data_IF_102065590595
#
_entry.id   IF_102065590595
#
_cell.length_a   1.000
_cell.length_b   1.000
_cell.length_c   1.000
_cell.angle_alpha   90.00
_cell.angle_beta   90.00
_cell.angle_gamma   90.00
#
_symmetry.space_group_name_H-M   'P 1'
#
loop_
_entity.id
_entity.type
_entity.pdbx_description
1 polymer ?
#
# COMPACT_ATOMS: atom_id res chain seq x y z
N UNK A 1 -22.78 26.67 55.52
CA UNK A 1 -22.14 27.60 55.64
C UNK A 1 -21.55 27.62 54.03
N UNK A 2 -22.02 29.16 53.56
CA UNK A 2 -21.04 29.49 51.89
C UNK A 2 -21.33 28.99 50.64
N UNK A 3 -21.24 29.12 49.88
CA UNK A 3 -21.06 28.83 48.46
C UNK A 3 -19.90 29.46 48.07
N UNK A 4 -18.86 28.38 47.04
CA UNK A 4 -17.63 29.58 46.42
C UNK A 4 -18.06 29.32 45.21
N UNK A 5 -18.38 29.80 44.79
CA UNK A 5 -18.10 30.74 43.14
C UNK A 5 -17.08 30.97 43.22
N UNK A 6 -16.04 30.80 42.54
CA UNK A 6 -14.92 31.40 42.27
C UNK A 6 -14.80 31.74 40.43
N UNK A 7 -14.79 32.63 39.31
CA UNK A 7 -14.72 33.19 38.68
C UNK A 7 -13.83 31.85 37.25
N UNK A 8 -14.02 31.56 36.49
CA UNK A 8 -13.48 31.69 35.23
C UNK A 8 -13.25 33.27 34.81
N UNK A 9 -12.01 33.42 35.14
CA UNK A 9 -11.92 34.89 34.47
C UNK A 9 -11.52 34.14 32.97
N UNK A 10 -11.66 34.79 32.12
CA UNK A 10 -11.26 34.82 30.75
C UNK A 10 -10.00 35.07 30.49
N UNK A 11 -8.91 34.23 30.99
CA UNK A 11 -7.92 34.24 30.81
C UNK A 11 -7.47 33.93 29.04
N UNK A 12 -7.72 35.27 28.50
CA UNK A 12 -6.75 34.95 27.26
C UNK A 12 -4.96 35.37 27.65
N UNK A 13 -4.69 33.83 28.01
CA UNK A 13 -3.26 33.81 27.44
C UNK A 13 -2.64 33.80 26.42
N UNK A 14 -1.25 34.00 26.08
CA UNK A 14 -0.86 34.57 24.83
C UNK A 14 -0.53 32.95 24.79
N UNK A 15 -1.67 32.26 23.89
CA UNK A 15 -1.53 31.39 23.01
C UNK A 15 -0.32 31.78 21.84
N UNK A 16 0.91 30.12 22.03
CA UNK A 16 1.43 30.56 20.59
C UNK A 16 1.18 31.28 19.24
N UNK A 17 1.88 32.16 18.95
CA UNK A 17 1.39 32.72 17.38
C UNK A 17 1.34 31.78 16.73
N UNK A 18 0.29 30.86 16.98
CA UNK A 18 -0.43 29.84 15.81
C UNK A 18 -0.09 30.51 14.54
N UNK A 19 1.00 28.97 13.51
CA UNK A 19 0.42 29.41 12.11
C UNK A 19 -0.89 28.60 11.95
N UNK A 20 -2.03 29.42 11.68
CA UNK A 20 -3.27 28.52 11.42
C UNK A 20 -3.08 27.41 10.39
N UNK A 21 -2.47 27.94 9.34
CA UNK A 21 -2.39 26.62 8.06
C UNK A 21 -1.24 25.73 8.59
N UNK A 22 -0.70 25.17 9.62
CA UNK A 22 0.36 24.71 10.16
C UNK A 22 -0.39 23.80 10.80
N UNK A 23 -1.54 23.88 11.70
CA UNK A 23 -2.75 23.56 12.65
C UNK A 23 -3.39 22.76 11.48
N UNK A 24 -4.09 23.41 10.75
CA UNK A 24 -5.23 23.00 9.51
C UNK A 24 -4.39 21.59 8.47
N UNK A 25 -3.01 22.13 8.59
CA UNK A 25 -2.00 20.38 7.57
C UNK A 25 -2.44 19.77 8.60
N UNK A 26 -1.75 19.66 9.79
CA UNK A 26 -2.03 18.60 10.85
C UNK A 26 -3.19 17.97 11.35
N UNK A 27 -4.36 18.87 11.22
CA UNK A 27 -5.61 18.63 11.07
C UNK A 27 -6.01 17.33 10.55
N UNK A 28 -5.72 17.85 9.15
CA UNK A 28 -6.18 17.34 7.66
C UNK A 28 -5.22 16.26 7.67
N UNK A 29 -4.44 15.70 8.58
CA UNK A 29 -3.40 14.16 8.05
C UNK A 29 -4.87 13.28 8.16
N UNK A 30 -5.36 13.19 9.33
CA UNK A 30 -6.71 12.23 9.63
C UNK A 30 -7.97 12.76 9.16
N UNK A 31 -8.59 12.82 8.29
CA UNK A 31 -10.04 13.19 7.97
C UNK A 31 -11.11 12.72 9.09
N UNK A 32 -12.09 13.57 9.63
CA UNK A 32 -12.92 13.19 10.82
C UNK A 32 -13.19 11.74 10.68
N UNK A 33 -13.98 11.10 9.58
CA UNK A 33 -14.56 9.81 9.72
C UNK A 33 -13.97 8.86 9.33
N UNK A 34 -12.88 9.08 9.51
CA UNK A 34 -11.61 8.11 9.35
C UNK A 34 -11.05 7.72 10.96
N UNK A 35 -10.84 6.05 11.00
CA UNK A 35 -10.71 5.47 12.55
C UNK A 35 -9.14 4.68 12.51
N UNK A 36 -8.82 5.12 13.13
CA UNK A 36 -6.84 3.95 13.09
C UNK A 36 -7.76 3.37 14.23
N UNK A 37 -7.03 1.78 14.08
CA UNK A 37 -7.13 1.43 14.85
C UNK A 37 -5.59 0.11 15.20
N UNK A 38 -4.79 0.16 16.07
CA UNK A 38 -3.42 -0.50 16.10
C UNK A 38 -3.98 -2.09 16.30
N UNK A 39 -3.08 -2.88 15.79
CA UNK A 39 -2.61 -4.27 16.32
C UNK A 39 -1.33 -4.46 16.35
N UNK A 40 -0.83 -5.62 17.23
CA UNK A 40 0.48 -5.55 17.22
C UNK A 40 0.93 -7.10 16.70
N UNK A 41 2.08 -6.99 15.42
CA UNK A 41 2.46 -8.33 14.98
C UNK A 41 3.85 -8.49 16.45
N UNK A 42 3.25 -9.57 17.06
CA UNK A 42 4.49 -10.04 18.36
C UNK A 42 5.47 -10.45 17.51
N UNK A 43 5.36 -11.04 16.66
CA UNK A 43 6.84 -11.71 15.57
C UNK A 43 6.75 -11.63 14.35
N UNK A 44 8.14 -11.68 14.16
CA UNK A 44 8.41 -10.86 12.56
C UNK A 44 8.46 -12.20 11.31
N UNK A 45 7.01 -12.56 11.33
CA UNK A 45 6.62 -13.92 10.76
C UNK A 45 5.95 -13.74 8.81
N UNK A 46 6.50 -12.75 8.48
CA UNK A 46 6.06 -12.27 7.33
C UNK A 46 4.76 -11.59 6.60
N UNK A 47 4.55 -11.46 5.84
CA UNK A 47 2.83 -10.82 5.34
C UNK A 47 1.86 -11.23 5.84
N UNK A 48 1.96 -12.49 5.60
CA UNK A 48 0.59 -13.63 5.77
C UNK A 48 0.27 -13.41 7.38
N UNK A 49 1.07 -13.22 8.22
CA UNK A 49 1.05 -13.42 9.60
C UNK A 49 0.23 -12.19 10.00
N UNK A 50 1.05 -11.10 9.18
CA UNK A 50 0.78 -9.43 9.68
C UNK A 50 -1.07 -9.12 9.05
N UNK A 51 -1.30 -9.98 8.37
CA UNK A 51 -2.63 -10.11 7.46
C UNK A 51 -3.85 -11.00 8.59
N UNK A 52 -2.77 -12.01 9.05
CA UNK A 52 -4.35 -12.84 10.14
C UNK A 52 -3.94 -12.25 11.37
N UNK A 53 -3.00 -11.12 12.12
CA UNK A 53 -3.16 -10.99 12.64
C UNK A 53 -4.32 -9.45 13.09
N UNK A 54 -4.58 -9.01 11.79
CA UNK A 54 -5.77 -7.94 11.75
C UNK A 54 -6.96 -8.98 11.60
N UNK A 55 -7.12 -9.99 11.66
CA UNK A 55 -8.54 -10.50 11.65
C UNK A 55 -9.62 -10.52 12.09
N UNK A 56 -8.76 -9.97 13.66
CA UNK A 56 -10.51 -9.96 14.68
C UNK A 56 -10.63 -8.43 14.43
N UNK A 57 -10.47 -7.43 13.82
CA UNK A 57 -10.51 -6.35 13.39
C UNK A 57 -11.61 -6.32 12.16
N UNK A 58 -11.26 -6.65 11.30
CA UNK A 58 -11.89 -7.09 9.64
C UNK A 58 -12.87 -7.83 9.70
N UNK A 59 -12.66 -8.77 10.68
CA UNK A 59 -13.87 -10.14 11.13
C UNK A 59 -14.33 -10.97 8.97
N UNK A 60 -15.67 -10.74 8.82
CA UNK A 60 -15.64 -11.48 7.77
C UNK A 60 -16.22 -10.33 6.44
N UNK A 61 -15.36 -9.21 6.68
CA UNK A 61 -15.78 -8.57 5.75
C UNK A 61 -14.79 -8.33 4.68
N UNK A 62 -14.76 -8.12 3.14
CA UNK A 62 -13.96 -7.83 1.95
C UNK A 62 -12.52 -6.68 2.63
N UNK A 63 -11.63 -6.88 2.78
CA UNK A 63 -10.76 -5.55 2.89
C UNK A 63 -9.06 -5.31 1.93
N UNK A 64 -8.46 -4.29 2.05
CA UNK A 64 -7.64 -3.58 1.18
C UNK A 64 -6.20 -4.44 2.24
N UNK A 65 -5.55 -4.42 1.58
CA UNK A 65 -3.77 -4.64 2.27
C UNK A 65 -3.03 -3.85 1.46
N UNK A 66 -2.43 -2.88 1.56
CA UNK A 66 -1.69 -1.62 1.41
C UNK A 66 -0.22 -1.40 1.91
N UNK A 67 0.82 -2.03 0.99
CA UNK A 67 2.17 -1.85 1.49
C UNK A 67 2.50 -0.90 1.02
N UNK A 68 2.83 -0.01 1.98
CA UNK A 68 3.43 1.62 1.86
C UNK A 68 4.29 1.78 1.73
N UNK A 69 5.43 1.02 1.48
CA UNK A 69 6.66 1.61 0.95
C UNK A 69 6.52 1.04 -1.06
N UNK A 70 5.06 1.25 -1.51
CA UNK A 70 4.51 0.83 -2.52
C UNK A 70 3.95 2.39 -2.61
N UNK A 71 5.23 3.29 -2.99
CA UNK A 71 4.45 4.76 -3.43
C UNK A 71 3.85 4.61 -5.12
N UNK A 72 2.57 4.74 -5.21
CA UNK A 72 1.84 4.74 -6.55
C UNK A 72 1.23 5.82 -6.75
N UNK A 73 1.93 6.61 -7.76
CA UNK A 73 1.17 8.01 -8.77
C UNK A 73 0.82 7.86 -9.29
N UNK A 74 -0.59 8.03 -9.23
CA UNK A 74 -1.68 8.26 -10.48
C UNK A 74 -3.09 8.77 -10.58
N UNK A 75 -3.52 9.46 -11.51
CA UNK A 75 -4.68 10.32 -11.42
C UNK A 75 -5.65 9.90 -10.52
N UNK A 76 -6.07 8.33 -10.75
CA UNK A 76 -7.36 7.74 -10.38
C UNK A 76 -5.95 6.91 -8.87
N UNK A 77 -6.57 7.15 -7.84
CA UNK A 77 -5.77 6.28 -6.90
C UNK A 77 -5.99 4.93 -7.38
N UNK A 78 -4.97 3.98 -7.30
CA UNK A 78 -5.07 2.72 -7.42
C UNK A 78 -6.05 1.90 -6.56
N UNK A 79 -5.99 2.21 -5.32
CA UNK A 79 -6.93 1.62 -4.69
C UNK A 79 -8.28 1.71 -5.05
N UNK A 80 -8.92 2.89 -5.33
CA UNK A 80 -10.21 3.19 -6.25
C UNK A 80 -10.61 2.63 -7.04
N UNK A 81 -9.46 2.41 -8.29
CA UNK A 81 -9.38 1.42 -9.19
C UNK A 81 -9.99 0.16 -9.26
N UNK A 82 -8.94 -0.68 -8.07
CA UNK A 82 -9.56 -1.69 -7.61
C UNK A 82 -10.30 -1.90 -6.75
N UNK A 83 -11.05 -1.50 -5.85
CA UNK A 83 -11.85 -1.41 -5.15
C UNK A 83 -13.90 -1.26 -6.46
N UNK A 84 -13.72 -0.12 -6.91
CA UNK A 84 -14.83 -0.03 -8.20
C UNK A 84 -15.04 -1.15 -8.95
N UNK A 85 -13.76 -1.94 -9.56
CA UNK A 85 -13.75 -3.64 -9.97
C UNK A 85 -13.93 -4.71 -8.95
N UNK A 86 -13.79 -4.51 -7.76
CA UNK A 86 -13.89 -5.28 -6.74
C UNK A 86 -15.61 -5.27 -6.25
N UNK A 87 -16.08 -3.98 -6.40
CA UNK A 87 -17.44 -4.19 -6.06
C UNK A 87 -18.61 -4.75 -7.81
N UNK A 88 -18.08 -4.79 -8.73
CA UNK A 88 -18.71 -5.08 -9.49
C UNK A 88 -18.35 -6.70 -9.73
N UNK A 89 -17.02 -7.22 -9.53
CA UNK A 89 -16.84 -8.74 -9.42
C UNK A 89 -17.11 -9.34 -8.20
N UNK A 90 -16.41 -8.76 -6.99
CA UNK A 90 -17.19 -10.01 -6.24
C UNK A 90 -15.96 -10.73 -5.66
N UNK A 91 -14.80 -10.37 -6.40
CA UNK A 91 -13.64 -11.60 -6.31
C UNK A 91 -12.42 -10.49 -5.73
N UNK A 92 -11.61 -11.59 -5.28
CA UNK A 92 -10.20 -11.03 -4.91
C UNK A 92 -9.48 -10.51 -5.94
N UNK A 93 -8.72 -9.53 -5.75
CA UNK A 93 -7.97 -8.50 -7.11
C UNK A 93 -6.90 -8.40 -6.00
N UNK A 94 -5.61 -8.85 -6.68
CA UNK A 94 -4.18 -7.94 -7.01
C UNK A 94 -3.73 -7.25 -7.96
N UNK A 95 -2.90 -6.49 -7.36
CA UNK A 95 -2.63 -4.95 -8.62
C UNK A 95 -1.41 -5.79 -8.63
N UNK A 96 -0.83 -5.71 -10.26
CA UNK A 96 0.16 -6.55 -10.98
C UNK A 96 0.94 -5.22 -11.78
N UNK A 97 1.92 -5.25 -11.91
CA UNK A 97 3.08 -4.91 -13.07
C UNK A 97 4.02 -5.96 -13.57
N UNK A 98 4.61 -5.34 -14.94
CA UNK A 98 5.41 -6.01 -15.70
C UNK A 98 6.46 -5.47 -14.66
N UNK A 99 7.52 -6.43 -14.15
CA UNK A 99 9.16 -6.04 -14.11
C UNK A 99 9.82 -6.90 -14.93
N UNK A 100 10.90 -6.34 -15.15
CA UNK A 100 12.26 -7.44 -15.95
C UNK A 100 12.32 -8.84 -15.09
N UNK A 101 12.69 -9.46 -15.92
CA UNK A 101 12.82 -10.88 -15.77
C UNK A 101 13.55 -10.94 -14.67
N UNK A 102 15.18 -10.30 -15.14
CA UNK A 102 15.90 -10.96 -13.63
C UNK A 102 15.40 -10.28 -12.51
N UNK A 103 14.97 -9.65 -12.43
CA UNK A 103 13.85 -8.97 -10.68
C UNK A 103 12.86 -9.91 -10.52
N UNK A 104 11.97 -10.59 -10.91
CA UNK A 104 11.06 -11.47 -10.26
C UNK A 104 11.53 -12.10 -8.83
N UNK A 105 12.55 -12.76 -9.00
CA UNK A 105 13.06 -12.92 -7.02
C UNK A 105 12.74 -12.23 -6.29
N UNK A 106 12.14 -11.19 -6.38
CA UNK A 106 11.66 -10.14 -5.50
C UNK A 106 10.32 -10.35 -5.88
N UNK A 107 9.36 -10.70 -5.62
CA UNK A 107 8.04 -10.25 -6.01
C UNK A 107 7.40 -11.96 -6.01
N UNK A 108 5.96 -11.79 -5.83
CA UNK A 108 5.12 -12.54 -6.31
C UNK A 108 4.67 -12.82 -7.76
N UNK A 109 4.75 -13.56 -8.17
CA UNK A 109 4.62 -13.89 -9.52
C UNK A 109 3.47 -14.49 -10.20
N UNK A 110 2.79 -13.96 -10.97
CA UNK A 110 1.60 -14.32 -11.73
C UNK A 110 1.16 -15.02 -13.09
N UNK A 111 0.98 -16.09 -13.07
CA UNK A 111 0.63 -16.87 -14.31
C UNK A 111 -1.02 -16.30 -14.24
N UNK A 112 -1.51 -15.52 -15.60
CA UNK A 112 -2.68 -15.40 -15.72
C UNK A 112 -3.49 -15.37 -17.81
N UNK A 113 -4.50 -15.45 -17.40
CA UNK A 113 -5.46 -15.17 -18.99
C UNK A 113 -5.98 -14.28 -19.23
N UNK A 114 -6.07 -13.45 -19.99
CA UNK A 114 -6.66 -12.53 -20.38
C UNK A 114 -8.05 -12.30 -20.31
N UNK A 115 -9.00 -11.27 -19.81
CA UNK A 115 -10.54 -11.19 -19.90
C UNK A 115 -10.65 -10.03 -20.56
N UNK A 116 -10.17 -9.13 -20.40
CA UNK A 116 -10.23 -7.63 -20.11
C UNK A 116 -9.15 -6.94 -20.57
N UNK A 117 -8.99 -5.75 -21.10
CA UNK A 117 -7.37 -4.59 -21.42
C UNK A 117 -6.48 -4.37 -20.05
N UNK A 118 -7.51 -4.57 -18.77
CA UNK A 118 -6.59 -4.53 -17.45
C UNK A 118 -6.94 -5.74 -16.67
N UNK A 119 -7.97 -6.53 -16.98
CA UNK A 119 -8.33 -7.51 -15.98
C UNK A 119 -7.81 -8.63 -16.41
N UNK A 120 -7.16 -9.39 -15.49
CA UNK A 120 -6.87 -11.21 -15.84
C UNK A 120 -7.02 -11.85 -14.64
N UNK A 121 -7.58 -13.39 -15.29
CA UNK A 121 -7.50 -14.44 -14.48
C UNK A 121 -6.73 -14.90 -13.93
N UNK A 122 -6.25 -15.12 -12.66
CA UNK A 122 -4.95 -15.82 -12.30
C UNK A 122 -5.29 -17.43 -12.05
N UNK A 123 -4.41 -17.85 -12.39
CA UNK A 123 -4.19 -19.05 -12.57
C UNK A 123 -3.18 -20.03 -12.07
N UNK A 124 -2.34 -19.52 -11.43
CA UNK A 124 -1.42 -19.91 -10.49
C UNK A 124 -0.69 -18.35 -10.15
N UNK A 125 0.08 -18.63 -8.69
CA UNK A 125 1.01 -16.93 -7.94
C UNK A 125 2.13 -18.13 -7.39
N UNK A 126 3.54 -17.23 -7.48
CA UNK A 126 4.48 -17.96 -7.03
C UNK A 126 5.47 -16.67 -6.59
N UNK A 127 5.81 -17.42 -5.02
CA UNK A 127 6.33 -16.33 -4.05
C UNK A 127 7.97 -16.17 -4.67
N UNK A 128 8.54 -15.27 -5.31
CA UNK A 128 10.10 -15.06 -4.89
C UNK A 128 10.66 -15.71 -6.12
N UNK A 129 10.27 -16.35 -7.18
CA UNK A 129 10.91 -17.40 -8.06
C UNK A 129 11.85 -16.71 -9.06
N UNK A 130 12.55 -17.70 -8.62
CA UNK A 130 13.84 -17.86 -9.72
C UNK A 130 13.72 -17.24 -10.98
N UNK A 131 14.70 -16.72 -12.01
CA UNK A 131 14.12 -15.98 -12.89
C UNK A 131 14.47 -16.99 -14.23
N UNK A 132 14.44 -18.49 -14.36
CA UNK A 132 14.39 -19.51 -14.67
C UNK A 132 13.08 -20.34 -14.11
N UNK A 133 12.53 -19.98 -12.99
CA UNK A 133 11.36 -20.71 -12.85
C UNK A 133 10.24 -19.75 -12.71
N UNK A 134 10.37 -18.54 -13.36
CA UNK A 134 9.28 -17.77 -13.02
C UNK A 134 8.03 -17.96 -13.91
N UNK A 135 6.62 -18.24 -13.64
CA UNK A 135 5.76 -18.40 -14.49
C UNK A 135 5.59 -17.12 -15.67
N UNK A 136 6.08 -16.22 -14.77
CA UNK A 136 5.65 -14.40 -16.59
C UNK A 136 6.78 -13.70 -15.94
N UNK A 137 6.51 -12.48 -16.03
CA UNK A 137 7.07 -10.98 -15.83
C UNK A 137 6.00 -10.13 -14.67
N UNK A 138 5.04 -10.51 -14.73
CA UNK A 138 3.50 -10.04 -13.91
C UNK A 138 4.05 -10.33 -12.52
N UNK A 139 4.26 -9.18 -11.77
CA UNK A 139 4.62 -8.89 -10.13
C UNK A 139 3.47 -8.11 -9.49
N UNK A 140 2.95 -8.92 -8.65
CA UNK A 140 2.50 -8.70 -7.77
C UNK A 140 2.93 -7.49 -6.65
N UNK A 141 1.88 -6.13 -7.03
CA UNK A 141 2.31 -5.01 -6.17
C UNK A 141 1.43 -5.18 -4.88
N UNK A 142 2.42 -4.15 -4.19
CA UNK A 142 1.88 -4.04 -2.77
C UNK A 142 0.28 -3.67 -2.26
N UNK A 143 -0.64 -3.73 -2.93
CA UNK A 143 -1.92 -3.40 -3.22
C UNK A 143 -3.32 -4.56 -3.58
N UNK A 144 -3.73 -5.19 -2.61
CA UNK A 144 -4.51 -6.34 -2.43
C UNK A 144 -6.43 -5.19 -2.42
N UNK A 145 -7.32 -6.20 -2.98
CA UNK A 145 -8.76 -6.14 -2.13
C UNK A 145 -8.96 -7.66 -2.07
N UNK A 146 -8.86 -8.24 -0.85
CA UNK A 146 -9.10 -9.66 -0.83
C UNK A 146 -10.20 -9.71 -0.30
N UNK A 147 -10.73 -11.17 -0.11
CA UNK A 147 -12.28 -11.71 -0.02
C UNK A 147 -11.91 -11.99 1.62
N UNK A 148 -12.75 -12.22 2.70
CA UNK A 148 -12.50 -12.65 3.91
C UNK A 148 -12.16 -14.24 4.12
N UNK A 149 -12.52 -15.09 2.56
CA UNK A 149 -12.08 -16.28 2.89
C UNK A 149 -10.43 -16.24 3.19
N UNK A 150 -9.29 -15.64 2.39
CA UNK A 150 -7.93 -15.80 2.60
C UNK A 150 -7.69 -15.80 4.15
N UNK A 151 -8.57 -15.50 5.36
CA UNK A 151 -7.63 -16.32 6.62
C UNK A 151 -7.83 -17.18 6.72
N UNK A 152 -8.90 -18.59 6.24
CA UNK A 152 -9.22 -19.62 6.12
C UNK A 152 -7.84 -20.06 5.12
N UNK A 153 -7.19 -19.63 4.22
CA UNK A 153 -5.95 -20.11 4.22
C UNK A 153 -4.73 -20.20 4.65
N UNK A 154 -4.74 -18.72 4.60
CA UNK A 154 -3.59 -18.65 5.98
C UNK A 154 -3.60 -18.46 7.56
N UNK A 155 -4.76 -19.62 8.14
CA UNK A 155 -4.10 -20.38 9.02
C UNK A 155 -3.62 -21.47 8.81
N UNK A 156 -3.66 -22.10 7.32
CA UNK A 156 -3.25 -23.82 6.84
C UNK A 156 -1.91 -23.27 6.40
N UNK A 157 -1.35 -22.26 6.17
CA UNK A 157 -0.23 -22.39 5.43
C UNK A 157 0.75 -22.64 6.57
N UNK A 158 1.75 -23.49 6.04
CA UNK A 158 3.04 -23.33 6.75
C UNK A 158 4.17 -23.04 6.44
N UNK A 159 4.84 -22.08 7.55
CA UNK A 159 5.86 -21.63 6.89
C UNK A 159 6.68 -21.92 5.97
N UNK A 160 7.32 -20.73 4.74
CA UNK A 160 8.28 -21.59 4.20
C UNK A 160 9.71 -21.71 4.18
N UNK A 161 10.51 -21.56 3.58
CA UNK A 161 12.17 -22.24 3.51
C UNK A 161 12.37 -20.89 4.59
N UNK A 162 12.26 -19.58 4.69
CA UNK A 162 12.59 -18.24 5.70
C UNK A 162 12.03 -18.51 6.70
N UNK A 163 10.83 -19.52 7.06
CA UNK A 163 10.21 -19.41 8.42
C UNK A 163 8.77 -18.07 8.33
N UNK A 164 8.95 -17.70 7.01
CA UNK A 164 7.68 -16.56 7.19
C UNK A 164 6.34 -17.54 6.71
N UNK A 165 5.41 -16.72 6.95
CA UNK A 165 4.19 -17.16 6.44
C UNK A 165 3.48 -16.15 5.67
N UNK A 166 3.71 -16.97 4.30
CA UNK A 166 3.63 -15.80 2.97
C UNK A 166 2.08 -15.80 2.78
N UNK A 167 1.75 -14.32 2.43
CA UNK A 167 0.52 -14.26 1.89
C UNK A 167 0.17 -15.21 0.21
N UNK A 168 1.31 -14.84 -0.96
CA UNK A 168 1.45 -15.34 -1.73
C UNK A 168 0.93 -16.97 -1.58
N UNK A 169 1.49 -18.06 -0.20
CA UNK A 169 0.99 -19.30 -0.60
C UNK A 169 -0.47 -19.52 -0.24
N UNK A 170 -1.04 -18.41 0.70
CA UNK A 170 -2.38 -18.60 1.25
C UNK A 170 -3.02 -18.29 -0.16
N UNK A 171 -3.21 -17.26 -1.03
CA UNK A 171 -3.70 -16.93 -2.14
C UNK A 171 -3.70 -17.89 -3.58
N UNK A 172 -2.40 -18.66 -3.41
CA UNK A 172 -2.37 -20.12 -3.85
C UNK A 172 -3.28 -20.82 -3.49
N UNK A 173 -3.37 -20.90 -2.51
CA UNK A 173 -4.43 -21.78 -1.40
C UNK A 173 -5.83 -21.69 -2.16
N UNK A 174 -6.51 -20.24 -1.71
CA UNK A 174 -7.48 -19.48 -2.45
C UNK A 174 -7.69 -19.84 -3.67
N UNK A 175 -6.77 -19.89 -4.69
CA UNK A 175 -7.13 -20.57 -5.77
C UNK A 175 -8.23 -21.60 -6.44
N UNK A 176 -7.72 -22.69 -5.50
CA UNK A 176 -8.25 -23.83 -5.67
C UNK A 176 -9.83 -24.07 -5.39
N UNK A 177 -10.64 -22.46 -4.90
CA UNK A 177 -12.12 -22.33 -4.25
C UNK A 177 -12.67 -21.55 -4.74
N UNK A 178 -11.81 -20.64 -5.58
CA UNK A 178 -12.87 -19.37 -5.96
C UNK A 178 -11.49 -18.63 -6.63
N UNK A 179 -12.06 -17.82 -7.71
CA UNK A 179 -11.49 -16.93 -8.87
C UNK A 179 -10.86 -15.62 -7.91
N UNK A 180 -9.53 -15.78 -8.23
CA UNK A 180 -8.70 -14.31 -8.30
C UNK A 180 -7.93 -13.65 -9.63
N UNK A 181 -8.46 -12.14 -9.05
CA UNK A 181 -8.02 -11.58 -10.37
C UNK A 181 -6.67 -10.64 -9.86
N UNK A 182 -5.89 -10.49 -11.63
CA UNK A 182 -5.10 -9.96 -11.58
C UNK A 182 -5.15 -8.45 -12.08
N UNK A 183 -4.81 -7.58 -11.59
CA UNK A 183 -5.53 -6.23 -12.52
C UNK A 183 -4.04 -5.13 -12.59
N UNK A 184 -4.17 -4.94 -13.85
CA UNK A 184 -2.93 -4.14 -14.33
C UNK A 184 -3.20 -2.65 -14.31
N UNK A 185 -3.57 -1.93 -12.81
CA UNK A 185 -3.48 -0.87 -12.65
C UNK A 185 -3.29 0.27 -13.42
N UNK A 186 -3.49 1.39 -13.26
CA UNK A 186 -3.06 2.63 -13.69
C UNK A 186 -2.29 3.54 -13.09
N UNK A 187 -1.20 3.86 -13.08
CA UNK A 187 -0.20 4.66 -12.66
C UNK A 187 1.29 4.18 -12.38
N UNK A 188 2.15 5.42 -11.95
CA UNK A 188 3.79 4.99 -11.82
C UNK A 188 3.65 3.96 -10.09
N UNK A 189 4.45 3.55 -10.24
CA UNK A 189 4.92 2.99 -9.29
C UNK A 189 6.37 2.93 -8.64
N UNK A 190 6.73 3.93 -7.49
CA UNK A 190 7.87 3.91 -7.24
C UNK A 190 8.26 2.95 -5.89
N UNK A 191 9.52 1.85 -6.09
CA UNK A 191 9.62 1.06 -4.97
C UNK A 191 10.47 1.79 -3.51
N UNK A 192 9.97 2.48 -2.44
CA UNK A 192 10.31 3.13 -1.41
C UNK A 192 11.36 2.31 -0.50
N UNK A 193 10.81 0.28 -0.88
CA UNK A 193 11.72 0.14 0.14
C UNK A 193 12.81 -0.38 -0.38
N UNK A 194 13.38 -0.15 -1.74
CA UNK A 194 14.88 0.51 -2.38
C UNK A 194 14.99 1.88 -1.81
N UNK A 195 16.27 1.91 -1.68
CA UNK A 195 17.28 3.49 -1.34
C UNK A 195 17.16 4.17 -3.09
N UNK A 196 16.96 3.78 -4.19
CA UNK A 196 17.14 4.05 -5.36
C UNK A 196 15.59 4.73 -5.41
N UNK A 197 14.73 3.60 -5.32
CA UNK A 197 13.16 3.78 -5.85
C UNK A 197 12.60 4.98 -5.06
N UNK A 198 13.67 4.90 -3.26
CA UNK A 198 13.48 6.59 -2.41
C UNK A 198 13.61 7.29 -3.13
N UNK A 199 14.79 8.13 -3.86
CA UNK A 199 15.73 8.96 -4.62
C UNK A 199 14.24 9.30 -5.59
N UNK A 200 13.66 8.01 -6.26
CA UNK A 200 13.35 8.42 -7.68
C UNK A 200 12.12 8.86 -7.06
N UNK A 201 11.32 8.71 -6.13
CA UNK A 201 10.11 8.73 -5.97
C UNK A 201 10.50 10.40 -5.34
N UNK A 202 11.19 10.43 -4.74
CA UNK A 202 11.84 12.08 -3.97
C UNK A 202 11.98 12.82 -5.03
N UNK A 203 12.53 12.66 -5.84
CA UNK A 203 12.84 14.03 -7.37
C UNK A 203 11.53 13.69 -7.95
N UNK A 204 10.81 12.79 -8.06
CA UNK A 204 9.22 13.04 -9.24
C UNK A 204 8.15 13.42 -8.73
N UNK A 205 8.27 13.48 -7.03
CA UNK A 205 7.09 14.25 -6.31
C UNK A 205 7.74 15.80 -5.61
N UNK A 206 9.38 15.75 -6.12
CA UNK A 206 9.42 17.59 -5.72
C UNK A 206 9.24 18.19 -6.96
N UNK A 207 9.48 17.45 -8.23
CA UNK A 207 9.11 18.72 -9.28
C UNK A 207 8.03 18.75 -9.34
N UNK A 208 6.84 17.78 -8.81
CA UNK A 208 5.20 17.87 -8.58
C UNK A 208 4.89 18.71 -7.41
N UNK A 209 5.93 19.11 -6.42
CA UNK A 209 5.14 19.46 -5.79
C UNK A 209 4.63 21.38 -5.89
N UNK A 210 3.61 21.45 -5.43
CA UNK A 210 2.93 22.66 -5.75
C UNK A 210 3.48 24.18 -5.34
N UNK A 211 4.24 23.84 -4.11
CA UNK A 211 5.05 25.18 -3.97
C UNK A 211 6.22 25.21 -3.92
N UNK A 212 7.05 24.09 -4.49
CA UNK A 212 8.47 24.27 -4.74
C UNK A 212 8.73 23.45 -6.50
N UNK A 213 7.96 22.81 -6.50
CA UNK A 213 8.42 22.00 -7.92
C UNK A 213 8.90 22.93 -8.86
N UNK A 214 7.96 23.88 -9.34
CA UNK A 214 9.24 24.94 -10.75
C UNK A 214 10.43 25.15 -10.23
N UNK A 215 10.64 25.63 -9.23
CA UNK A 215 12.52 25.65 -8.47
C UNK A 215 13.32 24.58 -8.47
N UNK A 216 12.65 23.88 -7.83
CA UNK A 216 13.11 22.30 -7.86
C UNK A 216 13.26 21.54 -9.29
N UNK A 217 12.99 21.81 -10.35
CA UNK A 217 12.44 21.26 -11.71
C UNK A 217 13.70 22.15 -12.07
N UNK A 218 14.07 23.21 -12.35
CA UNK A 218 14.61 24.40 -12.75
C UNK A 218 16.27 24.22 -11.94
N UNK A 219 16.16 23.93 -10.75
CA UNK A 219 17.57 23.58 -10.37
C UNK A 219 18.03 22.11 -10.58
N UNK A 220 17.29 21.25 -10.77
CA UNK A 220 17.90 19.92 -11.77
C UNK A 220 17.97 20.07 -13.10
N UNK A 221 17.43 20.85 -13.82
CA UNK A 221 17.74 20.86 -15.39
C UNK A 221 19.25 21.95 -14.78
N UNK A 222 19.61 22.76 -14.35
CA UNK A 222 20.60 23.28 -14.05
C UNK A 222 21.56 22.76 -13.56
N UNK A 223 21.51 21.08 -13.61
CA UNK A 223 22.61 20.23 -12.91
C UNK A 223 22.86 19.25 -11.61
N UNK A 224 21.72 20.34 -11.19
CA UNK A 224 21.14 19.78 -9.32
C UNK A 224 22.67 19.83 -8.57
N UNK A 225 23.79 21.20 -8.65
CA UNK A 225 25.05 21.42 -7.67
C UNK A 225 24.22 22.27 -6.94
N UNK A 226 24.77 22.50 -5.32
CA UNK A 226 24.23 23.56 -4.82
C UNK A 226 24.82 24.20 -4.72
N UNK A 227 23.88 25.85 -4.90
CA UNK A 227 25.04 26.96 -5.05
C UNK A 227 25.90 27.37 -4.25
N UNK A 228 27.10 27.68 -5.08
CA UNK A 228 28.22 27.33 -4.06
C UNK A 228 28.02 28.45 -3.02
N UNK A 229 28.58 28.41 -1.77
CA UNK A 229 27.98 29.32 -0.67
C UNK A 229 29.19 30.54 -0.11
#
# INVERSE_FOLDING_TARGET
>A
RGPFRKGLGNGKGPGPRGKPELVERVQGILPKPVNCIYIRQPEQLGLGHEVLCAQPIVNNEPFAVILADDLIDARVPVMKQMTDLFNREGRSLLGVMEVPRDQTGSYGIVRSTRIDDRLESIEAIVEKPKPAEAPSNLAVIGRYVLTPRIFHHLRNVRPGAGGEIQLTDAIASLLREERVFAYRFEGTRYDCGSKLGYLQATVAFGRKHPEVGQEFDAWLRAGGEAAAA
#
